data_IF_778125881962
#
_entry.id   IF_778125881962
#
_cell.length_a   1.000
_cell.length_b   1.000
_cell.length_c   1.000
_cell.angle_alpha   90.00
_cell.angle_beta   90.00
_cell.angle_gamma   90.00
#
_symmetry.space_group_name_H-M   'P 1'
#
loop_
_entity.id
_entity.type
_entity.pdbx_description
1 polymer ?
#
# COMPACT_ATOMS: atom_id res chain seq x y z
N UNK A 1 2.24 22.02 -66.54
CA UNK A 1 3.48 21.69 -65.91
C UNK A 1 2.49 21.49 -64.06
N UNK A 2 2.85 20.29 -63.77
CA UNK A 2 1.99 19.80 -62.36
C UNK A 2 2.92 19.74 -61.05
N UNK A 3 2.27 20.50 -60.55
CA UNK A 3 3.17 20.93 -58.97
C UNK A 3 2.97 19.94 -58.45
N UNK A 4 3.90 18.92 -58.34
CA UNK A 4 3.31 17.53 -56.71
C UNK A 4 3.44 18.38 -55.45
N UNK A 5 2.52 18.64 -54.61
CA UNK A 5 2.79 19.14 -53.19
C UNK A 5 3.07 17.90 -52.32
N UNK A 6 4.35 17.55 -52.23
CA UNK A 6 4.77 16.56 -51.41
C UNK A 6 4.31 16.66 -49.81
N UNK A 7 3.48 16.20 -49.32
CA UNK A 7 2.54 16.49 -47.64
C UNK A 7 3.64 15.63 -47.20
N UNK A 8 4.59 16.21 -46.43
CA UNK A 8 5.21 15.86 -45.04
C UNK A 8 4.21 15.57 -43.80
N UNK A 9 3.87 13.95 -43.89
CA UNK A 9 3.50 13.65 -42.75
C UNK A 9 4.73 13.48 -41.36
N UNK A 10 4.66 14.77 -40.54
CA UNK A 10 5.17 14.22 -39.08
C UNK A 10 4.72 13.68 -38.33
N UNK A 11 5.31 12.54 -38.32
CA UNK A 11 4.87 11.11 -37.46
C UNK A 11 5.32 12.34 -35.85
N UNK A 12 4.67 12.34 -35.16
CA UNK A 12 4.36 12.72 -33.78
C UNK A 12 4.47 11.28 -33.17
N UNK A 13 5.54 10.65 -32.83
CA UNK A 13 5.39 9.54 -31.87
C UNK A 13 5.34 9.96 -30.49
N UNK A 14 3.91 9.65 -29.85
CA UNK A 14 3.75 10.01 -28.24
C UNK A 14 5.04 9.51 -27.71
N UNK A 15 6.36 9.92 -27.32
CA UNK A 15 7.17 10.00 -26.09
C UNK A 15 6.06 8.98 -24.82
N UNK A 16 5.63 7.96 -24.76
CA UNK A 16 5.52 6.89 -23.75
C UNK A 16 6.67 7.35 -22.92
N UNK A 17 6.60 8.28 -22.08
CA UNK A 17 7.30 8.39 -21.09
C UNK A 17 6.44 6.86 -19.76
N UNK A 18 7.59 5.65 -19.77
CA UNK A 18 7.42 5.01 -19.15
C UNK A 18 6.98 5.65 -17.71
N UNK A 19 5.62 5.82 -17.24
CA UNK A 19 5.64 6.34 -15.88
C UNK A 19 6.32 5.25 -14.79
N UNK A 20 7.64 5.53 -14.40
CA UNK A 20 8.27 4.85 -13.05
C UNK A 20 7.44 4.51 -11.78
N UNK A 21 7.14 3.06 -11.83
CA UNK A 21 6.46 2.77 -10.85
C UNK A 21 6.69 3.34 -9.06
N UNK A 22 6.27 3.52 -8.47
CA UNK A 22 7.22 3.93 -7.12
C UNK A 22 7.43 2.99 -6.47
N UNK A 23 8.60 3.02 -5.87
CA UNK A 23 8.66 1.52 -4.46
C UNK A 23 7.95 1.85 -3.50
N UNK A 24 7.13 0.91 -2.87
CA UNK A 24 5.86 0.71 -1.91
C UNK A 24 6.47 0.16 -0.44
N UNK A 25 6.83 0.64 0.72
CA UNK A 25 7.01 0.75 1.66
C UNK A 25 5.92 0.44 3.16
N UNK A 26 5.83 -0.64 2.97
CA UNK A 26 4.59 -0.80 3.89
C UNK A 26 5.15 -0.87 5.75
N UNK A 27 4.78 0.02 6.32
CA UNK A 27 5.25 0.01 7.58
C UNK A 27 4.24 -0.26 8.80
N UNK A 28 4.01 -1.34 9.48
CA UNK A 28 3.04 -1.86 10.39
C UNK A 28 3.73 -2.31 11.56
N UNK A 29 3.34 -1.07 12.46
CA UNK A 29 3.74 -1.53 14.04
C UNK A 29 2.80 -2.15 14.72
N UNK A 30 3.52 -2.88 15.59
CA UNK A 30 2.47 -4.10 16.93
C UNK A 30 2.77 -2.82 17.83
N UNK A 31 1.10 -2.97 18.45
CA UNK A 31 1.02 -2.88 20.14
C UNK A 31 1.23 -0.65 19.89
N UNK A 32 1.15 -0.20 19.09
CA UNK A 32 0.83 1.08 19.03
C UNK A 32 -0.44 2.06 19.12
N UNK A 33 -0.54 2.62 20.39
CA UNK A 33 -1.50 3.09 19.97
C UNK A 33 -1.70 4.53 19.50
N UNK A 34 -2.90 4.77 19.40
CA UNK A 34 -3.47 6.69 18.60
C UNK A 34 -2.72 7.61 19.16
N UNK A 35 -2.68 7.31 20.67
CA UNK A 35 -1.79 8.78 21.50
C UNK A 35 -0.90 7.98 21.47
N UNK A 36 0.20 7.20 20.90
CA UNK A 36 1.41 7.14 21.36
C UNK A 36 2.64 8.67 20.13
N UNK A 37 2.17 8.71 19.21
CA UNK A 37 2.62 9.19 18.54
C UNK A 37 2.35 10.98 18.35
N UNK A 38 3.45 11.97 18.04
CA UNK A 38 3.36 13.40 18.18
C UNK A 38 2.45 13.90 17.60
N UNK A 39 2.49 13.21 16.34
CA UNK A 39 1.75 13.49 15.38
C UNK A 39 -0.31 13.92 15.70
N UNK A 40 -0.11 12.55 16.93
CA UNK A 40 -1.91 12.87 17.53
C UNK A 40 -1.49 13.37 18.72
N UNK A 41 -0.54 13.73 19.53
CA UNK A 41 -0.30 14.81 20.20
C UNK A 41 0.40 14.30 21.29
N UNK A 42 0.99 13.05 21.39
CA UNK A 42 1.93 12.36 22.39
C UNK A 42 2.24 13.76 22.62
N UNK A 43 3.31 13.17 23.83
CA UNK A 43 4.26 14.44 24.45
C UNK A 43 5.53 13.15 24.76
N UNK A 44 4.99 12.34 25.11
CA UNK A 44 5.79 11.58 26.03
C UNK A 44 7.00 10.66 25.58
N UNK A 45 6.73 10.74 24.26
CA UNK A 45 7.81 9.54 23.39
C UNK A 45 7.91 10.45 21.73
N UNK A 46 9.15 10.84 21.64
CA UNK A 46 9.16 12.08 20.69
C UNK A 46 9.44 11.09 19.54
N UNK A 47 8.47 11.24 18.28
CA UNK A 47 8.60 10.66 17.21
C UNK A 47 8.65 11.60 15.85
N UNK A 48 9.85 12.48 15.87
CA UNK A 48 10.24 13.41 14.48
C UNK A 48 10.53 12.82 13.17
N UNK A 49 10.68 11.30 12.98
CA UNK A 49 10.59 10.97 12.00
C UNK A 49 9.12 10.76 11.25
N UNK A 50 8.09 10.09 12.18
CA UNK A 50 6.80 9.55 11.62
C UNK A 50 5.92 11.32 11.43
N UNK A 51 6.43 12.00 12.46
CA UNK A 51 5.59 13.47 12.61
C UNK A 51 6.13 14.34 11.13
N UNK A 52 7.12 13.83 10.79
CA UNK A 52 7.74 14.84 9.48
C UNK A 52 7.04 13.91 8.03
N UNK A 53 7.16 12.40 8.03
CA UNK A 53 6.36 11.73 7.03
C UNK A 53 4.91 11.95 7.22
N UNK A 54 3.53 12.37 8.07
CA UNK A 54 2.31 13.01 8.59
C UNK A 54 2.53 13.94 7.72
N UNK A 55 2.93 15.32 7.98
CA UNK A 55 3.15 16.56 7.54
C UNK A 55 3.74 16.83 5.93
N UNK A 56 3.88 16.11 5.06
CA UNK A 56 4.66 15.23 3.90
C UNK A 56 3.63 14.71 3.29
N UNK A 57 3.04 13.88 4.23
CA UNK A 57 1.71 13.48 3.40
C UNK A 57 0.65 13.47 3.58
N UNK A 58 -0.29 12.44 3.92
CA UNK A 58 -1.44 12.49 3.93
C UNK A 58 -1.85 11.93 5.58
N UNK A 59 -2.31 12.46 6.46
CA UNK A 59 -2.63 11.83 7.64
C UNK A 59 -3.83 11.55 8.01
N UNK A 60 -4.39 10.01 7.70
CA UNK A 60 -5.50 9.18 8.54
C UNK A 60 -5.99 9.59 10.01
N UNK A 61 -6.82 10.36 10.15
CA UNK A 61 -7.35 10.68 11.71
C UNK A 61 -8.81 9.71 12.26
N UNK A 62 -9.33 8.76 11.36
CA UNK A 62 -10.15 8.08 11.72
C UNK A 62 -9.90 6.31 10.78
N UNK A 63 -8.57 5.78 11.14
CA UNK A 63 -8.44 4.77 10.20
C UNK A 63 -7.90 3.85 11.55
N UNK A 64 -9.14 2.32 10.99
CA UNK A 64 -9.41 1.46 11.95
C UNK A 64 -8.24 -0.22 11.44
N UNK A 65 -8.13 -0.67 12.53
CA UNK A 65 -8.04 -1.69 11.87
C UNK A 65 -9.02 -3.06 12.29
N UNK A 66 -9.04 -4.11 11.30
CA UNK A 66 -9.86 -5.02 11.31
C UNK A 66 -10.71 -5.66 12.44
N UNK A 67 -9.63 -5.73 13.25
CA UNK A 67 -9.57 -6.94 13.94
C UNK A 67 -8.44 -6.88 15.52
N UNK A 68 -9.07 -6.96 16.61
CA UNK A 68 -8.05 -6.37 17.31
C UNK A 68 -6.73 -7.14 17.86
N UNK A 69 -6.62 -8.66 18.11
CA UNK A 69 -5.39 -9.21 17.74
C UNK A 69 -4.85 -8.95 16.60
N UNK A 70 -3.33 -9.38 17.02
CA UNK A 70 -2.30 -9.17 15.82
C UNK A 70 -2.41 -9.99 14.91
N UNK A 71 -2.61 -10.99 14.80
CA UNK A 71 -2.65 -12.52 13.86
C UNK A 71 -3.38 -12.02 13.09
N UNK A 72 -4.94 -11.78 13.30
CA UNK A 72 -5.65 -11.61 12.34
C UNK A 72 -5.80 -9.86 11.62
N UNK A 73 -5.12 -9.48 12.67
CA UNK A 73 -5.38 -7.98 11.92
C UNK A 73 -4.01 -7.73 10.72
N UNK A 74 -2.98 -8.13 11.03
CA UNK A 74 -2.19 -8.33 9.66
C UNK A 74 -2.65 -9.47 8.60
N UNK A 75 -3.32 -10.95 9.04
CA UNK A 75 -3.58 -11.47 8.17
C UNK A 75 -4.88 -10.62 6.89
N UNK A 76 -5.63 -9.42 7.55
CA UNK A 76 -6.26 -8.66 7.18
C UNK A 76 -5.87 -7.90 6.27
N UNK A 77 -4.84 -6.96 6.60
CA UNK A 77 -4.31 -6.59 5.81
C UNK A 77 -3.28 -6.71 4.78
N UNK A 78 -2.34 -7.80 4.81
CA UNK A 78 -2.15 -8.52 3.77
C UNK A 78 -3.17 -9.18 2.57
N UNK A 79 -4.37 -9.41 3.33
CA UNK A 79 -5.48 -10.05 2.16
C UNK A 79 -5.82 -9.32 1.78
N UNK A 80 -6.44 -7.82 2.22
CA UNK A 80 -7.11 -6.56 1.65
C UNK A 80 -8.58 -7.35 2.43
N UNK A 81 -8.95 -7.87 3.27
CA UNK A 81 -10.13 -8.77 3.82
C UNK A 81 -10.36 -8.47 5.27
N UNK A 82 -11.78 -9.11 5.89
CA UNK A 82 -11.73 -9.32 6.90
C UNK A 82 -11.30 -10.92 7.43
N UNK A 83 -10.42 -10.85 8.18
CA UNK A 83 -10.20 -12.04 8.84
C UNK A 83 -11.27 -12.76 8.91
N UNK A 84 -12.36 -12.87 9.43
CA UNK A 84 -13.76 -13.59 9.21
C UNK A 84 -13.89 -14.29 8.09
N UNK A 85 -13.75 -13.66 6.82
CA UNK A 85 -14.13 -13.95 5.53
C UNK A 85 -13.23 -15.33 5.00
N UNK A 86 -12.10 -15.32 5.64
CA UNK A 86 -11.76 -16.67 5.47
C UNK A 86 -11.17 -17.51 6.52
N UNK A 87 -12.23 -17.45 7.58
CA UNK A 87 -11.98 -18.03 8.84
C UNK A 87 -11.11 -18.26 9.86
N UNK A 88 -10.50 -16.83 10.14
CA UNK A 88 -9.38 -16.17 10.98
C UNK A 88 -10.28 -15.52 11.91
N UNK A 89 -10.51 -16.01 13.34
CA UNK A 89 -11.23 -15.07 14.44
C UNK A 89 -10.37 -14.89 15.46
N UNK A 90 -9.23 -15.55 15.64
CA UNK A 90 -8.48 -14.87 16.93
C UNK A 90 -6.82 -15.13 16.68
N UNK A 91 -6.17 -15.45 17.44
CA UNK A 91 -4.89 -16.14 17.86
C UNK A 91 -4.48 -17.08 17.19
N UNK A 92 -5.84 -18.20 16.96
CA UNK A 92 -5.23 -19.48 16.21
C UNK A 92 -4.30 -19.88 15.40
N UNK A 93 -3.06 -20.41 16.00
CA UNK A 93 -2.27 -21.31 15.00
C UNK A 93 -2.56 -21.87 14.09
N UNK A 94 -2.97 -21.81 12.57
CA UNK A 94 -3.13 -23.42 12.27
C UNK A 94 -3.40 -22.85 10.72
N UNK A 95 -4.71 -21.55 10.40
CA UNK A 95 -5.23 -21.75 9.66
C UNK A 95 -4.32 -20.38 8.59
N UNK A 96 -3.67 -21.41 7.53
CA UNK A 96 -2.94 -20.96 6.70
C UNK A 96 -3.65 -19.78 6.10
N UNK A 97 -2.83 -18.76 5.47
CA UNK A 97 -3.23 -17.97 4.65
C UNK A 97 -3.82 -18.61 2.97
N UNK A 98 -5.10 -18.41 3.05
CA UNK A 98 -5.66 -18.95 1.65
C UNK A 98 -4.78 -18.98 0.56
N UNK A 99 -3.90 -19.83 -0.33
CA UNK A 99 -3.05 -19.83 -1.11
C UNK A 99 -3.29 -19.19 -2.77
N UNK A 100 -4.90 -19.91 -3.04
CA UNK A 100 -5.49 -19.57 -3.90
C UNK A 100 -6.05 -18.31 -4.04
N UNK A 101 -5.63 -17.41 -3.00
CA UNK A 101 -7.22 -16.45 -3.02
C UNK A 101 -5.64 -15.14 -3.30
N UNK A 102 -6.15 -13.93 -3.68
CA UNK A 102 -5.39 -12.47 -3.91
C UNK A 102 -4.85 -11.50 -2.57
N UNK A 103 -3.62 -11.83 -2.60
CA UNK A 103 -2.98 -11.11 -1.47
C UNK A 103 -1.89 -9.95 -2.07
N UNK A 104 -1.46 -8.87 -1.18
CA UNK A 104 -1.17 -7.82 -1.47
C UNK A 104 -0.08 -7.91 -1.99
N UNK A 105 1.41 -9.22 -1.79
CA UNK A 105 2.28 -9.65 -2.13
C UNK A 105 2.20 -10.18 -3.90
N UNK A 106 1.37 -11.10 -4.14
CA UNK A 106 0.97 -11.91 -5.08
C UNK A 106 0.43 -10.35 -5.75
N UNK A 107 -0.51 -9.38 -5.75
CA UNK A 107 -1.08 -8.32 -6.24
C UNK A 107 0.47 -7.68 -6.73
N UNK A 108 1.11 -7.20 -5.84
CA UNK A 108 2.41 -6.56 -6.36
C UNK A 108 3.21 -7.28 -7.94
N UNK A 109 3.41 -8.40 -7.11
CA UNK A 109 4.09 -9.23 -7.77
C UNK A 109 3.75 -9.50 -9.75
N UNK A 110 1.89 -9.56 -9.26
CA UNK A 110 1.70 -9.59 -10.70
C UNK A 110 1.55 -8.40 -11.69
N UNK A 111 2.15 -7.13 -10.91
CA UNK A 111 2.33 -5.58 -11.21
C UNK A 111 3.84 -5.39 -11.54
N UNK A 112 4.74 -6.40 -11.37
CA UNK A 112 6.19 -6.05 -11.65
C UNK A 112 6.79 -5.82 -10.74
N UNK A 113 6.53 -5.66 -9.67
CA UNK A 113 7.22 -5.56 -8.10
C UNK A 113 7.70 -6.81 -7.71
N UNK A 114 8.92 -6.76 -7.11
CA UNK A 114 10.01 -7.88 -6.57
C UNK A 114 9.07 -7.26 -5.06
N UNK A 115 8.71 -8.65 -4.26
CA UNK A 115 8.27 -8.81 -2.98
C UNK A 115 9.24 -9.05 -2.05
N UNK A 116 9.59 -8.80 -0.76
CA UNK A 116 9.65 -8.82 0.58
C UNK A 116 9.24 -9.51 1.74
#
# INVERSE_FOLDING_TARGET
MKKLLAFSILFIAPLLSAEEKPNVVLIYIDDLGYGDLGVYGSKDIPTPNIDRLAAEGVQCKASYITNPPCCPSRCSLVMGQYAQRFGKYGMSRGLPIPEDRPNLARFLSAHGYATG
#
